data_IF_318129562031
#
_entry.id   IF_318129562031
#
_cell.length_a   1.000
_cell.length_b   1.000
_cell.length_c   1.000
_cell.angle_alpha   90.00
_cell.angle_beta   90.00
_cell.angle_gamma   90.00
#
_symmetry.space_group_name_H-M   'P 1'
#
loop_
_entity.id
_entity.type
_entity.pdbx_description
1 polymer ?
#
# COMPACT_ATOMS: atom_id res chain seq x y z
N UNK A 1 -20.43 -5.41 -5.42
CA UNK A 1 -19.68 -6.22 -6.54
C UNK A 1 -18.81 -6.97 -6.16
N UNK A 2 -18.89 -8.18 -6.50
CA UNK A 2 -18.26 -9.55 -6.22
C UNK A 2 -17.17 -9.37 -6.50
N UNK A 3 -15.84 -9.48 -5.79
CA UNK A 3 -14.54 -9.67 -5.95
C UNK A 3 -13.87 -10.68 -6.70
N UNK A 4 -13.21 -10.37 -7.89
CA UNK A 4 -12.70 -11.66 -8.19
C UNK A 4 -11.88 -12.36 -7.63
N UNK A 5 -11.63 -13.56 -7.34
CA UNK A 5 -10.84 -14.38 -6.45
C UNK A 5 -10.06 -15.34 -6.90
N UNK A 6 -10.25 -15.36 -8.63
CA UNK A 6 -9.19 -16.13 -9.46
C UNK A 6 -8.19 -15.40 -9.94
N UNK A 7 -7.43 -16.89 -10.12
CA UNK A 7 -5.43 -16.35 -10.35
C UNK A 7 -5.55 -16.93 -10.96
N UNK A 8 -4.25 -16.46 -12.54
CA UNK A 8 -4.55 -17.81 -13.55
C UNK A 8 -2.86 -18.38 -13.12
N UNK A 9 -2.20 -17.93 -11.99
CA UNK A 9 -0.96 -18.52 -11.13
C UNK A 9 -1.55 -19.46 -9.53
N UNK A 10 -0.61 -20.58 -9.86
CA UNK A 10 -0.95 -21.16 -8.72
C UNK A 10 -0.28 -20.26 -7.19
N UNK A 11 -0.81 -20.14 -6.57
CA UNK A 11 -0.52 -18.85 -4.77
C UNK A 11 1.18 -19.94 -4.26
N UNK A 12 0.66 -21.31 -4.56
CA UNK A 12 2.24 -21.76 -4.24
C UNK A 12 3.58 -21.27 -4.79
N UNK A 13 3.18 -21.30 -6.56
CA UNK A 13 4.32 -20.36 -7.29
C UNK A 13 4.33 -19.53 -6.76
N UNK A 14 3.64 -18.02 -6.47
CA UNK A 14 3.78 -16.86 -5.96
C UNK A 14 4.93 -16.51 -5.15
N UNK A 15 4.33 -17.76 -3.99
CA UNK A 15 4.92 -17.53 -2.91
C UNK A 15 6.28 -17.96 -2.40
N UNK A 16 6.67 -19.17 -3.24
CA UNK A 16 7.78 -19.56 -4.00
C UNK A 16 8.71 -18.43 -4.78
N UNK A 17 8.46 -17.82 -5.32
CA UNK A 17 8.99 -16.41 -6.41
C UNK A 17 8.72 -15.34 -5.69
N UNK A 18 8.10 -15.22 -4.71
CA UNK A 18 8.55 -14.02 -3.08
C UNK A 18 9.65 -14.59 -2.33
N UNK A 19 9.82 -15.63 -1.96
CA UNK A 19 10.74 -16.37 -1.06
C UNK A 19 11.80 -16.11 -1.53
N UNK A 20 12.03 -16.69 -2.91
CA UNK A 20 13.56 -16.64 -3.68
C UNK A 20 13.90 -15.19 -4.18
N UNK A 21 12.91 -14.23 -4.65
CA UNK A 21 13.41 -12.75 -4.99
C UNK A 21 13.95 -12.07 -3.16
N UNK A 22 13.27 -12.49 -2.29
CA UNK A 22 13.55 -11.92 -0.99
C UNK A 22 14.98 -12.53 -0.39
N UNK A 23 14.92 -13.49 -0.58
CA UNK A 23 16.53 -14.08 -0.07
C UNK A 23 17.61 -14.01 -1.07
N UNK A 24 17.55 -13.69 -1.82
CA UNK A 24 18.33 -13.57 -3.07
C UNK A 24 18.98 -11.55 -2.76
N UNK A 25 18.51 -11.13 -2.60
CA UNK A 25 18.72 -9.59 -1.88
C UNK A 25 18.67 -9.38 -0.84
N UNK A 26 18.32 -10.38 -0.07
CA UNK A 26 18.59 -9.69 1.37
C UNK A 26 19.94 -10.55 2.47
N UNK A 27 20.96 -9.75 2.25
CA UNK A 27 22.01 -11.01 2.59
C UNK A 27 22.09 -11.30 3.80
N UNK A 28 21.14 -11.19 4.92
CA UNK A 28 20.95 -11.37 6.52
C UNK A 28 19.36 -11.66 6.33
N UNK A 29 18.73 -12.45 5.02
CA UNK A 29 17.04 -12.79 5.44
C UNK A 29 16.69 -12.59 7.40
N UNK A 30 15.48 -12.64 8.02
CA UNK A 30 15.32 -12.45 9.36
C UNK A 30 14.63 -14.24 9.32
N UNK A 31 14.89 -14.58 10.38
CA UNK A 31 14.15 -15.81 10.86
C UNK A 31 12.87 -15.48 10.99
N UNK A 32 11.79 -15.89 10.22
CA UNK A 32 10.30 -15.66 10.74
C UNK A 32 9.74 -16.47 9.57
N UNK A 33 8.53 -17.02 10.80
CA UNK A 33 7.20 -17.92 9.99
C UNK A 33 5.51 -17.11 9.79
N UNK A 34 5.13 -17.22 9.16
CA UNK A 34 3.97 -16.37 9.13
C UNK A 34 2.93 -16.83 8.14
N UNK A 35 1.96 -16.40 8.26
CA UNK A 35 0.68 -17.20 7.28
C UNK A 35 0.30 -16.17 6.19
N UNK A 36 -0.73 -16.79 5.60
CA UNK A 36 -1.48 -15.85 4.56
C UNK A 36 -3.19 -16.95 4.53
N UNK A 37 -4.34 -16.05 4.48
CA UNK A 37 -5.11 -16.77 4.25
C UNK A 37 -5.89 -15.77 2.93
N UNK A 38 -5.64 -17.11 2.31
CA UNK A 38 -6.35 -16.66 0.68
C UNK A 38 -7.61 -17.11 0.79
N UNK A 39 -8.42 -16.26 -0.07
CA UNK A 39 -9.66 -16.11 -0.41
C UNK A 39 -11.07 -16.71 0.27
N UNK A 40 -10.23 -16.85 1.69
CA UNK A 40 -11.68 -16.56 2.76
C UNK A 40 -11.25 -17.83 3.54
N UNK A 41 -10.17 -18.99 2.76
CA UNK A 41 -10.62 -20.36 3.33
C UNK A 41 -9.10 -21.64 3.52
N UNK A 42 -8.25 -20.52 2.43
CA UNK A 42 -7.32 -21.42 1.94
C UNK A 42 -5.53 -21.07 2.78
N UNK A 43 -5.16 -21.63 3.68
CA UNK A 43 -4.33 -20.99 4.70
C UNK A 43 -2.76 -21.71 4.27
N UNK A 44 -1.84 -20.75 4.18
CA UNK A 44 -0.46 -20.88 3.85
C UNK A 44 0.08 -20.84 4.95
N UNK A 45 1.80 -21.26 5.29
CA UNK A 45 2.20 -20.92 6.19
C UNK A 45 3.46 -21.04 5.01
N UNK A 46 4.49 -19.78 5.30
CA UNK A 46 5.61 -19.45 4.97
C UNK A 46 6.79 -19.68 6.09
N UNK A 47 8.07 -20.33 6.32
CA UNK A 47 9.00 -19.74 7.52
C UNK A 47 10.21 -19.98 6.49
N UNK A 48 10.88 -18.48 6.88
CA UNK A 48 12.07 -18.51 5.92
C UNK A 48 12.87 -18.49 7.19
N UNK A 49 14.28 -19.00 6.99
CA UNK A 49 15.14 -18.84 8.03
C UNK A 49 16.42 -18.19 7.12
N UNK A 50 17.57 -17.56 8.67
CA UNK A 50 18.81 -17.06 8.59
C UNK A 50 19.62 -17.72 7.55
N UNK A 51 19.78 -18.38 7.50
CA UNK A 51 20.76 -19.14 5.65
C UNK A 51 20.28 -19.07 4.80
N UNK A 52 19.09 -18.52 4.76
CA UNK A 52 18.28 -18.15 3.03
C UNK A 52 17.98 -19.65 2.65
N UNK A 53 17.08 -20.43 3.43
CA UNK A 53 16.29 -21.39 3.20
C UNK A 53 15.09 -21.29 3.47
N UNK A 54 13.89 -21.68 2.85
CA UNK A 54 12.79 -21.68 3.04
C UNK A 54 11.75 -22.57 2.89
N UNK A 55 10.86 -22.67 3.91
CA UNK A 55 9.47 -23.75 3.43
C UNK A 55 7.87 -23.24 2.93
N UNK A 56 7.57 -23.57 2.75
CA UNK A 56 6.07 -23.27 2.37
C UNK A 56 5.15 -24.49 2.48
N UNK A 57 3.90 -24.39 3.75
CA UNK A 57 2.91 -25.30 3.96
C UNK A 57 2.00 -24.81 3.62
N UNK A 58 0.92 -25.91 3.00
CA UNK A 58 -0.78 -25.69 3.01
C UNK A 58 -1.55 -25.89 4.34
N UNK A 59 -0.99 -25.25 5.25
CA UNK A 59 -2.28 -25.32 6.37
C UNK A 59 -1.66 -23.55 7.34
N UNK A 60 -2.52 -23.53 8.22
CA UNK A 60 -2.94 -22.71 9.31
C UNK A 60 -0.78 -22.49 10.64
N UNK A 61 -0.46 -21.63 10.55
CA UNK A 61 0.46 -21.71 11.55
C UNK A 61 0.02 -22.25 12.69
N UNK A 62 1.03 -22.93 13.20
CA UNK A 62 0.70 -23.70 14.24
C UNK A 62 1.35 -22.65 15.67
N UNK A 63 2.11 -21.98 15.33
CA UNK A 63 2.52 -20.78 16.45
C UNK A 63 1.74 -19.69 16.05
N UNK A 64 1.86 -18.37 17.46
CA UNK A 64 1.14 -17.27 17.87
C UNK A 64 2.13 -16.64 16.47
N UNK A 65 2.10 -15.52 15.43
CA UNK A 65 2.33 -14.97 14.27
C UNK A 65 1.83 -13.91 13.70
N UNK A 66 1.68 -13.34 13.41
CA UNK A 66 1.26 -12.68 11.92
C UNK A 66 0.65 -13.39 10.49
N UNK A 67 -0.55 -12.77 10.21
CA UNK A 67 -0.91 -13.34 8.85
C UNK A 67 -1.58 -12.55 7.74
N UNK A 68 -0.96 -12.63 6.66
CA UNK A 68 -1.74 -12.11 5.71
C UNK A 68 -3.11 -12.56 5.11
N UNK A 69 -4.00 -11.80 4.95
CA UNK A 69 -5.70 -11.79 4.31
C UNK A 69 -5.39 -11.32 2.98
N UNK A 70 -5.49 -12.11 1.48
CA UNK A 70 -5.81 -11.27 0.57
C UNK A 70 -6.43 -12.12 -0.33
N UNK A 71 -6.95 -12.05 -1.20
CA UNK A 71 -7.58 -13.02 -2.50
C UNK A 71 -5.87 -13.81 -3.11
N UNK A 72 -6.45 -14.93 -3.85
CA UNK A 72 -4.82 -15.28 -4.98
C UNK A 72 -5.36 -14.24 -6.24
N UNK A 73 -5.83 -13.67 -6.80
CA UNK A 73 -5.61 -12.45 -7.77
C UNK A 73 -4.86 -11.08 -7.35
N UNK A 74 -5.49 -10.88 -6.22
CA UNK A 74 -4.39 -9.35 -5.76
C UNK A 74 -2.91 -9.99 -5.45
N UNK A 75 -2.68 -11.16 -5.19
CA UNK A 75 -1.54 -12.07 -4.64
C UNK A 75 -1.09 -11.83 -6.38
N UNK A 76 -1.38 -12.48 -7.25
CA UNK A 76 -0.91 -12.48 -9.16
C UNK A 76 -0.35 -11.16 -9.42
N UNK A 77 -1.53 -10.27 -8.99
CA UNK A 77 -1.23 -8.71 -9.45
C UNK A 77 -0.25 -8.11 -8.82
N UNK A 78 0.35 -8.28 -7.71
CA UNK A 78 1.48 -7.99 -6.88
C UNK A 78 2.28 -8.95 -7.31
N UNK A 79 2.74 -9.98 -7.84
CA UNK A 79 3.62 -10.95 -8.06
C UNK A 79 3.93 -10.49 -9.68
N UNK A 80 2.89 -10.16 -10.30
CA UNK A 80 2.66 -9.82 -11.61
C UNK A 80 3.75 -8.17 -11.97
N UNK A 81 3.86 -7.10 -10.52
CA UNK A 81 4.57 -5.92 -10.95
C UNK A 81 2.98 -4.88 -11.36
N UNK A 82 1.64 -5.32 -11.35
CA UNK A 82 0.58 -4.68 -12.05
C UNK A 82 -0.17 -4.01 -10.97
N UNK A 83 0.07 -4.30 -9.45
CA UNK A 83 -0.35 -3.76 -8.13
C UNK A 83 0.77 -3.79 -7.33
N UNK A 84 1.18 -2.62 -6.66
CA UNK A 84 2.39 -2.57 -5.97
C UNK A 84 2.04 -3.21 -4.36
N UNK A 85 2.93 -3.50 -3.65
CA UNK A 85 2.84 -4.09 -2.39
C UNK A 85 2.07 -3.00 -1.28
N UNK A 86 2.17 -1.63 -1.76
CA UNK A 86 1.58 -1.02 -0.45
C UNK A 86 0.29 -0.20 -1.25
N UNK A 87 0.43 -0.69 -2.22
CA UNK A 87 -0.95 -0.16 -3.07
C UNK A 87 -1.82 -0.71 -2.42
N UNK A 88 -1.61 -2.51 -2.30
CA UNK A 88 -2.98 -3.02 -2.03
C UNK A 88 -3.03 -3.42 -0.25
N UNK A 89 -1.72 -2.94 0.39
CA UNK A 89 -1.55 -3.22 1.64
C UNK A 89 -2.29 -1.66 2.48
N UNK A 90 -1.67 -0.29 1.71
CA UNK A 90 -1.99 1.08 2.02
C UNK A 90 -2.99 1.49 2.62
N UNK A 91 -3.30 1.94 3.76
CA UNK A 91 -4.57 2.23 4.49
C UNK A 91 -4.33 4.15 4.68
N UNK A 92 -5.18 4.89 4.33
CA UNK A 92 -5.01 6.22 4.91
C UNK A 92 -5.46 6.42 6.28
N UNK A 93 -6.76 5.46 6.54
CA UNK A 93 -7.50 5.47 8.11
C UNK A 93 -7.58 3.69 8.42
N UNK A 94 -7.53 3.34 9.49
CA UNK A 94 -7.56 2.32 10.01
C UNK A 94 -8.38 0.97 9.79
N UNK A 95 -10.17 1.76 9.28
CA UNK A 95 -11.08 1.16 8.77
C UNK A 95 -11.43 1.24 7.00
N UNK A 96 -10.45 1.84 6.59
CA UNK A 96 -10.28 1.79 4.89
C UNK A 96 -9.89 0.01 4.71
N UNK A 97 -10.80 -0.22 3.35
CA UNK A 97 -10.49 -1.47 2.99
C UNK A 97 -8.96 -1.24 2.52
N UNK A 98 -8.70 -2.42 2.83
CA UNK A 98 -7.16 -3.19 2.01
C UNK A 98 -7.21 -4.36 1.03
N UNK A 99 -6.79 -4.70 0.11
CA UNK A 99 -7.15 -6.22 -0.54
C UNK A 99 -5.67 -7.18 -0.02
N UNK A 100 -4.96 -6.61 0.64
CA UNK A 100 -3.95 -7.00 1.43
C UNK A 100 -3.75 -6.69 2.87
N UNK A 101 -4.37 -7.54 4.07
CA UNK A 101 -4.56 -7.14 5.12
C UNK A 101 -3.69 -8.15 6.02
N UNK A 102 -3.16 -7.15 7.06
CA UNK A 102 -2.01 -7.74 8.26
C UNK A 102 -2.97 -8.14 9.65
N UNK A 103 -3.23 -9.42 9.68
CA UNK A 103 -3.86 -10.00 11.27
C UNK A 103 -2.88 -10.10 11.92
N UNK A 104 -2.86 -10.88 13.47
CA UNK A 104 -2.81 -11.07 14.68
C UNK A 104 -3.42 -12.61 15.03
N UNK A 105 -2.34 -13.69 14.90
CA UNK A 105 -3.25 -15.05 15.85
C UNK A 105 -2.96 -14.43 17.22
N UNK A 106 -3.71 -14.80 17.97
CA UNK A 106 -4.01 -14.14 19.31
C UNK A 106 -2.49 -14.82 20.57
N UNK A 107 -2.00 -13.70 20.67
CA UNK A 107 -0.81 -13.90 21.75
C UNK A 107 0.25 -14.01 20.95
N UNK A 108 0.46 -13.09 19.43
CA UNK A 108 1.32 -12.57 18.71
C UNK A 108 2.07 -11.40 19.75
N UNK A 109 3.28 -11.33 19.41
CA UNK A 109 3.65 -10.00 19.28
C UNK A 109 4.88 -9.80 18.69
N UNK A 110 4.86 -8.59 17.92
CA UNK A 110 6.45 -9.06 17.13
C UNK A 110 7.41 -8.69 17.83
N UNK A 111 8.64 -9.13 17.40
CA UNK A 111 9.88 -9.32 18.17
C UNK A 111 10.45 -7.44 18.16
N UNK A 112 10.81 -6.64 18.82
CA UNK A 112 11.32 -5.61 18.77
C UNK A 112 12.34 -4.86 17.09
N UNK A 113 12.96 -5.62 17.18
CA UNK A 113 13.80 -5.40 15.85
C UNK A 113 13.13 -5.85 14.29
N UNK A 114 12.07 -6.68 14.67
CA UNK A 114 11.42 -6.49 13.70
C UNK A 114 10.54 -5.31 12.66
N UNK A 115 10.58 -4.97 11.96
CA UNK A 115 9.98 -4.09 11.31
C UNK A 115 9.08 -4.74 10.01
N UNK A 116 7.71 -4.64 10.45
CA UNK A 116 6.95 -5.57 9.60
C UNK A 116 6.84 -5.21 8.20
N UNK A 117 6.84 -3.66 8.29
CA UNK A 117 6.17 -3.02 7.52
C UNK A 117 7.34 -2.97 5.90
N UNK A 118 8.97 -2.89 6.17
CA UNK A 118 9.82 -2.82 6.00
C UNK A 118 9.99 -4.79 5.52
N UNK A 119 10.07 -5.86 6.69
CA UNK A 119 10.72 -6.77 6.05
C UNK A 119 9.31 -6.88 4.72
N UNK A 120 7.89 -6.62 4.83
CA UNK A 120 6.77 -7.07 3.88
C UNK A 120 6.89 -6.48 2.55
N UNK A 121 7.27 -4.83 2.98
CA UNK A 121 8.01 -4.38 1.71
C UNK A 121 9.00 -4.99 0.65
N UNK A 122 10.28 -5.41 1.15
CA UNK A 122 11.16 -6.05 0.45
C UNK A 122 10.75 -7.61 0.29
N UNK A 123 9.93 -8.13 1.00
CA UNK A 123 9.14 -9.84 0.68
C UNK A 123 8.26 -9.88 -0.96
N UNK A 124 7.47 -9.18 -0.63
CA UNK A 124 6.34 -8.46 -1.62
C UNK A 124 7.25 -7.93 -3.35
N UNK A 125 8.30 -6.97 -3.20
CA UNK A 125 8.91 -6.56 -4.46
C UNK A 125 9.88 -7.41 -5.06
N UNK A 126 9.51 -8.01 -6.55
CA UNK A 126 10.01 -8.80 -6.73
C UNK A 126 11.67 -8.76 -8.00
N UNK A 127 12.72 -8.51 -7.98
CA UNK A 127 13.57 -8.24 -8.26
C UNK A 127 14.74 -7.06 -8.15
N UNK A 128 15.84 -6.49 -8.53
CA UNK A 128 16.45 -5.76 -8.14
C UNK A 128 17.04 -4.81 -9.65
N UNK A 129 16.35 -3.31 -9.64
CA UNK A 129 16.52 -2.52 -8.41
C UNK A 129 14.81 -2.78 -8.10
N UNK A 130 14.31 -2.54 -6.84
CA UNK A 130 12.88 -2.64 -6.81
C UNK A 130 12.35 -1.32 -7.09
N UNK A 131 11.18 -1.61 -7.99
CA UNK A 131 10.96 -0.48 -9.07
C UNK A 131 8.94 -0.30 -8.30
N UNK A 132 8.50 0.70 -8.23
CA UNK A 132 6.95 0.99 -8.35
C UNK A 132 6.76 1.70 -9.49
N UNK A 133 5.65 1.40 -9.92
CA UNK A 133 5.03 1.28 -11.05
C UNK A 133 4.24 2.62 -10.70
N UNK A 134 3.59 3.56 -10.91
CA UNK A 134 2.44 4.05 -10.64
C UNK A 134 1.84 4.84 -12.08
N UNK A 135 0.55 5.16 -11.77
CA UNK A 135 0.00 5.93 -13.20
C UNK A 135 -1.70 5.14 -12.53
N UNK A 136 -2.94 5.68 -13.42
CA UNK A 136 -3.78 4.95 -12.95
C UNK A 136 -4.36 3.48 -13.09
N UNK A 137 -3.69 2.76 -14.22
CA UNK A 137 -3.70 1.51 -13.88
C UNK A 137 -2.96 0.42 -13.15
N UNK A 138 -1.98 1.13 -12.27
CA UNK A 138 -1.76 0.40 -11.06
C UNK A 138 -2.30 0.87 -9.69
N UNK A 139 -2.88 1.74 -9.86
CA UNK A 139 -3.87 2.32 -8.84
C UNK A 139 -4.74 1.89 -8.23
N UNK A 140 -5.47 2.04 -6.87
CA UNK A 140 -6.73 1.67 -5.95
C UNK A 140 -7.52 3.86 -5.74
N UNK A 141 -8.24 3.11 -5.85
CA UNK A 141 -9.62 4.12 -5.74
C UNK A 141 -9.51 4.40 -4.04
N UNK A 142 -9.04 5.38 -3.57
CA UNK A 142 -9.06 6.17 -2.09
C UNK A 142 -9.64 6.95 -1.95
N UNK A 143 -10.28 7.09 -0.94
CA UNK A 143 -10.96 8.96 -0.68
C UNK A 143 -11.31 9.75 -1.70
N UNK A 144 -11.87 8.79 -2.90
CA UNK A 144 -12.45 9.65 -4.18
C UNK A 144 -11.61 9.59 -5.24
N UNK A 145 -10.13 9.41 -5.35
CA UNK A 145 -9.29 9.40 -6.22
C UNK A 145 -8.19 8.20 -6.51
N UNK A 146 -7.57 8.02 -7.49
CA UNK A 146 -6.64 7.11 -7.85
C UNK A 146 -5.34 6.94 -7.11
N UNK A 147 -5.07 5.95 -6.25
CA UNK A 147 -3.86 6.41 -5.69
C UNK A 147 -3.02 5.29 -5.31
N UNK A 148 -1.41 5.52 -5.36
CA UNK A 148 -0.65 4.13 -5.51
C UNK A 148 0.60 5.13 -4.23
N UNK A 149 0.95 4.37 -3.50
CA UNK A 149 1.64 4.56 -2.03
C UNK A 149 3.05 4.56 -2.34
N UNK A 150 3.56 5.54 -2.19
CA UNK A 150 4.90 5.37 -2.78
C UNK A 150 6.52 4.77 -1.66
N UNK A 151 6.37 5.33 -0.67
CA UNK A 151 7.02 5.42 0.57
C UNK A 151 6.02 5.32 1.82
N UNK A 152 6.09 3.97 2.97
CA UNK A 152 5.22 4.36 4.17
C UNK A 152 5.96 3.56 5.10
N UNK A 153 6.80 4.55 5.97
CA UNK A 153 7.75 4.49 7.07
C UNK A 153 7.10 5.20 8.33
N UNK A 154 7.86 5.22 9.40
CA UNK A 154 7.43 6.31 10.59
C UNK A 154 8.09 7.82 9.92
N UNK A 155 7.00 8.09 10.28
CA UNK A 155 7.14 9.52 9.99
C UNK A 155 7.40 10.45 8.66
N UNK A 156 6.70 9.39 7.80
CA UNK A 156 7.00 9.72 6.23
C UNK A 156 6.27 8.69 5.63
N UNK A 157 4.93 8.95 4.95
CA UNK A 157 3.95 8.79 4.18
C UNK A 157 4.29 9.70 2.46
N UNK A 158 3.74 8.65 1.42
CA UNK A 158 4.03 9.52 0.38
C UNK A 158 3.04 8.69 -0.76
N UNK A 159 2.28 8.97 -1.36
CA UNK A 159 1.74 8.47 -2.91
C UNK A 159 1.33 9.49 -3.81
N UNK A 160 1.12 8.88 -5.01
CA UNK A 160 0.98 9.64 -5.88
C UNK A 160 -0.51 9.53 -6.22
N UNK A 161 -0.90 10.91 -6.92
CA UNK A 161 -2.29 10.62 -6.86
C UNK A 161 -3.03 11.47 -8.18
N UNK A 162 -3.91 10.87 -8.51
CA UNK A 162 -4.51 11.22 -9.71
C UNK A 162 -5.97 11.77 -9.35
N UNK A 163 -6.37 12.55 -10.09
CA UNK A 163 -8.35 13.04 -9.94
C UNK A 163 -8.28 12.98 -11.16
N UNK A 164 -9.74 12.45 -11.75
CA UNK A 164 -10.45 12.89 -13.15
C UNK A 164 -11.99 13.30 -12.74
N UNK A 165 -11.66 14.26 -14.06
CA UNK A 165 -13.24 15.34 -14.10
C UNK A 165 -14.31 14.56 -13.45
N UNK A 166 -15.00 15.33 -12.70
CA UNK A 166 -16.37 14.33 -11.74
C UNK A 166 -16.25 14.03 -10.54
N UNK A 167 -14.36 13.26 -10.13
CA UNK A 167 -14.29 13.17 -8.97
C UNK A 167 -13.59 14.04 -7.94
N UNK A 168 -13.59 14.09 -6.66
CA UNK A 168 -13.46 14.68 -6.04
C UNK A 168 -12.88 13.99 -4.42
N UNK A 169 -11.61 14.17 -3.77
CA UNK A 169 -11.03 13.80 -3.45
C UNK A 169 -11.01 14.10 -1.73
N UNK A 170 -11.36 13.31 -1.02
CA UNK A 170 -11.66 14.00 0.51
C UNK A 170 -13.42 14.98 0.51
N UNK A 171 -13.99 14.33 -0.57
CA UNK A 171 -15.33 14.89 -0.41
C UNK A 171 -15.74 14.66 1.15
N UNK A 172 -15.71 13.29 1.51
CA UNK A 172 -16.08 13.05 2.97
C UNK A 172 -15.39 14.37 3.91
N UNK A 173 -16.15 14.75 4.87
CA UNK A 173 -15.86 15.43 6.34
C UNK A 173 -14.96 14.71 7.10
N UNK A 174 -15.08 13.08 7.12
CA UNK A 174 -13.60 12.42 7.87
C UNK A 174 -12.77 12.28 7.42
N UNK A 175 -12.67 13.06 6.11
CA UNK A 175 -11.49 12.23 5.22
C UNK A 175 -10.45 13.63 4.97
N UNK A 176 -11.21 14.79 5.28
CA UNK A 176 -10.43 16.18 4.59
C UNK A 176 -9.29 16.00 6.07
N UNK A 177 -9.03 15.57 6.67
CA UNK A 177 -7.63 16.23 8.23
C UNK A 177 -7.04 15.04 8.06
N UNK A 178 -5.30 15.40 8.30
CA UNK A 178 -4.44 14.38 8.33
C UNK A 178 -4.34 15.04 9.73
N UNK A 179 -3.78 14.69 10.75
CA UNK A 179 -3.00 14.84 12.09
C UNK A 179 -1.82 15.47 11.83
N UNK A 180 -0.87 15.20 10.78
CA UNK A 180 0.37 15.80 10.67
C UNK A 180 0.39 16.72 9.41
N UNK A 181 1.76 17.25 9.34
CA UNK A 181 1.83 17.73 8.30
C UNK A 181 2.02 17.39 6.89
N UNK A 182 1.63 18.00 5.77
CA UNK A 182 1.23 17.27 4.57
C UNK A 182 1.86 18.64 2.90
N UNK A 183 2.58 18.32 2.48
CA UNK A 183 3.47 18.62 1.40
C UNK A 183 2.31 18.11 0.08
N UNK A 184 1.77 18.92 -0.81
CA UNK A 184 1.44 18.17 -2.54
C UNK A 184 2.10 19.05 -3.33
N UNK A 185 2.32 18.50 -4.58
CA UNK A 185 3.54 18.97 -5.86
C UNK A 185 2.31 18.43 -6.93
N UNK A 186 2.05 19.48 -7.66
CA UNK A 186 1.55 19.21 -9.41
C UNK A 186 2.39 18.87 -10.07
N UNK A 187 2.15 17.43 -10.79
CA UNK A 187 3.22 16.81 -11.30
C UNK A 187 2.54 17.18 -13.04
N UNK A 188 0.97 16.84 -13.00
CA UNK A 188 0.66 17.04 -14.52
C UNK A 188 -1.17 18.04 -14.01
N UNK A 189 -1.15 18.42 -15.54
CA UNK A 189 -2.64 19.32 -15.26
C UNK A 189 -2.59 19.75 -14.19
N UNK A 190 -4.27 20.48 -14.03
CA UNK A 190 -4.67 21.76 -13.47
C UNK A 190 -5.98 20.91 -13.04
N UNK A 191 -6.49 21.79 -11.88
CA UNK A 191 -7.23 21.79 -10.70
C UNK A 191 -7.40 22.83 -9.74
N UNK A 192 -8.19 22.17 -8.78
CA UNK A 192 -8.22 22.90 -7.53
C UNK A 192 -8.14 21.95 -6.54
N UNK A 193 -7.34 22.96 -5.52
CA UNK A 193 -7.16 22.42 -4.10
C UNK A 193 -8.41 23.82 -2.69
N UNK A 194 -9.15 22.82 -2.02
CA UNK A 194 -9.57 23.73 -1.62
C UNK A 194 -9.07 23.43 0.15
N UNK A 195 -8.28 24.61 0.91
CA UNK A 195 -7.64 24.75 2.05
C UNK A 195 -8.66 25.36 3.17
N UNK A 196 -9.20 24.28 4.18
CA UNK A 196 -10.23 25.26 5.13
C UNK A 196 -11.36 25.62 4.45
N UNK A 197 -11.62 26.80 4.28
CA UNK A 197 -12.91 27.30 3.63
C UNK A 197 -12.43 28.32 2.39
N UNK A 198 -11.17 28.04 1.72
CA UNK A 198 -10.64 28.84 0.96
C UNK A 198 -10.44 27.62 -0.33
N UNK A 199 -10.40 28.12 -1.57
CA UNK A 199 -10.18 27.82 -2.49
C UNK A 199 -9.00 28.11 -3.57
N UNK A 200 -8.12 27.52 -4.10
CA UNK A 200 -7.56 28.03 -4.93
C UNK A 200 -6.74 27.06 -6.64
N UNK A 201 -6.60 27.43 -7.26
CA UNK A 201 -6.05 26.94 -8.04
C UNK A 201 -4.65 25.68 -7.90
N UNK A 202 -4.49 24.72 -8.66
CA UNK A 202 -3.52 24.12 -8.21
C UNK A 202 -3.28 23.12 -9.38
N UNK A 203 -1.75 23.95 -9.93
CA UNK A 203 -1.22 22.79 -11.12
C UNK A 203 -0.29 22.42 -11.48
N UNK A 204 0.43 21.58 -12.39
CA UNK A 204 1.79 21.38 -12.95
C UNK A 204 3.03 22.05 -12.74
N UNK A 205 3.62 22.11 -11.62
CA UNK A 205 5.20 22.87 -11.12
C UNK A 205 4.61 23.71 -9.79
N UNK A 206 3.56 23.33 -8.87
CA UNK A 206 3.21 24.04 -7.42
C UNK A 206 3.19 23.07 -6.63
N UNK A 207 3.30 23.47 -5.73
CA UNK A 207 3.25 23.47 -4.46
C UNK A 207 2.50 23.69 -3.36
N UNK A 208 1.98 23.16 -2.41
CA UNK A 208 1.13 23.78 -1.37
C UNK A 208 1.73 23.10 0.08
N UNK A 209 1.82 23.22 0.94
CA UNK A 209 2.20 23.09 2.26
C UNK A 209 0.85 23.11 2.85
N UNK A 210 0.13 22.27 3.83
CA UNK A 210 -1.25 21.80 4.27
C UNK A 210 -0.70 21.61 5.76
N UNK A 211 -0.71 22.75 6.28
CA UNK A 211 -0.65 22.08 8.24
C UNK A 211 -1.57 21.11 8.55
N UNK A 212 -1.07 20.81 10.00
CA UNK A 212 -1.65 19.37 10.62
C UNK A 212 -3.06 19.47 10.69
N UNK A 213 -4.00 19.25 11.04
CA UNK A 213 -5.37 19.24 10.97
C UNK A 213 -6.36 20.45 10.21
N UNK A 214 -6.16 20.95 8.65
CA UNK A 214 -6.59 21.48 8.18
C UNK A 214 -7.43 20.80 7.17
N UNK A 215 -8.25 21.16 6.95
CA UNK A 215 -9.04 20.67 6.25
C UNK A 215 -8.69 20.38 4.66
N UNK A 216 -9.08 19.67 4.02
CA UNK A 216 -8.29 19.66 2.44
C UNK A 216 -9.05 18.89 1.19
N UNK A 217 -9.41 19.28 0.30
CA UNK A 217 -9.91 18.67 -0.93
C UNK A 217 -9.20 19.07 -2.36
N UNK A 218 -9.44 18.17 -3.34
CA UNK A 218 -9.22 18.54 -4.44
C UNK A 218 -9.83 17.74 -5.92
N UNK A 219 -10.00 18.51 -6.18
CA UNK A 219 -10.93 18.06 -7.62
C UNK A 219 -10.40 18.98 -9.09
N UNK A 220 -11.00 18.18 -10.16
CA UNK A 220 -10.53 19.07 -11.53
C UNK A 220 -11.46 19.19 -12.36
N UNK A 221 -11.98 20.30 -13.16
CA UNK A 221 -12.78 20.05 -14.29
C UNK A 221 -11.72 19.94 -15.78
N UNK A 222 -11.01 19.71 -15.60
CA UNK A 222 -9.62 19.21 -16.57
C UNK A 222 -9.81 17.71 -17.33
N UNK A 223 -10.24 17.73 -18.54
CA UNK A 223 -10.69 16.24 -18.52
C UNK A 223 -9.21 15.52 -19.34
N UNK A 224 -7.67 16.19 -19.06
CA UNK A 224 -6.77 15.42 -19.16
C UNK A 224 -6.50 15.19 -17.64
N UNK A 225 -7.38 15.67 -16.31
CA UNK A 225 -7.11 15.09 -15.24
C UNK A 225 -6.07 15.97 -14.11
N UNK A 226 -6.15 15.56 -13.29
CA UNK A 226 -4.82 16.21 -11.98
C UNK A 226 -4.30 15.56 -11.61
N UNK A 227 -2.90 15.15 -11.84
CA UNK A 227 -2.02 14.58 -11.14
C UNK A 227 -1.11 15.10 -10.01
N UNK A 228 -0.97 14.51 -8.89
CA UNK A 228 0.22 15.04 -7.86
C UNK A 228 0.25 14.08 -6.98
N UNK A 229 1.93 14.51 -5.90
CA UNK A 229 3.09 13.45 -4.88
C UNK A 229 2.19 14.67 -3.83
N UNK A 230 1.65 13.25 -2.89
CA UNK A 230 1.38 13.94 -1.55
C UNK A 230 3.03 13.29 -0.77
N UNK A 231 2.80 14.19 -0.10
CA UNK A 231 4.24 13.62 1.17
C UNK A 231 3.74 14.09 2.20
N UNK A 232 3.25 13.33 3.78
CA UNK A 232 2.46 13.55 4.70
C UNK A 232 4.13 12.91 5.55
N UNK A 233 4.19 13.87 6.44
CA UNK A 233 5.47 13.83 7.03
C UNK A 233 4.85 14.73 8.93
N UNK A 234 6.36 13.89 9.57
CA UNK A 234 6.08 14.33 11.29
C UNK A 234 5.84 13.53 11.56
N UNK A 235 5.53 13.39 13.49
CA UNK A 235 4.98 12.36 14.38
C UNK A 235 3.89 11.94 13.69
N UNK A 236 3.61 10.63 13.96
CA UNK A 236 2.38 10.51 13.37
C UNK A 236 2.08 9.90 12.22
N UNK A 237 2.63 10.41 10.99
CA UNK A 237 2.74 9.78 9.33
C UNK A 237 3.21 8.69 9.24
#
# INVERSE_FOLDING_TARGET
MEIDKSANLPVREMLEGFCTSYIAKTPNPVDISFGFLINDGQWWTVSIQKEGSYTIANCKPSKPTFYLVSTAKTLEDIYLGKMHFLTAAGRAKMNDYAPLDVRFIDGYSPPKDLDLMDFAFHFFVIGEPEKILFGKDHARVVHGGYAVPLVYTSGLRTAWYRVEQGMVINEKEEDQYNPFNTLVIGTKGEGSIKLGHTEYRFAEGEAYIIPANTAHSFWTDDEDGLEFVIIMYGEGA
#
